data_IF_889092868181
#
_entry.id   IF_889092868181
#
_cell.length_a   1.000
_cell.length_b   1.000
_cell.length_c   1.000
_cell.angle_alpha   90.00
_cell.angle_beta   90.00
_cell.angle_gamma   90.00
#
_symmetry.space_group_name_H-M   'P 1'
#
loop_
_entity.id
_entity.type
_entity.pdbx_description
1 polymer ?
#
# COMPACT_ATOMS: atom_id res chain seq x y z
N UNK A 1 30.29 6.07 67.39
CA UNK A 1 28.77 5.98 67.09
C UNK A 1 29.18 6.74 66.01
N UNK A 2 28.45 6.08 64.66
CA UNK A 2 28.10 6.62 63.42
C UNK A 2 29.61 7.69 62.50
N UNK A 3 29.16 8.00 61.32
CA UNK A 3 29.17 7.26 60.11
C UNK A 3 29.95 7.87 59.28
N UNK A 4 29.84 7.96 57.62
CA UNK A 4 30.76 8.05 56.77
C UNK A 4 29.56 9.25 56.14
N UNK A 5 30.23 10.13 55.17
CA UNK A 5 29.80 10.36 54.50
C UNK A 5 30.11 11.47 53.19
N UNK A 6 31.07 11.99 52.71
CA UNK A 6 30.55 11.78 50.99
C UNK A 6 30.15 13.33 50.42
N UNK A 7 30.54 14.54 50.38
CA UNK A 7 30.42 15.39 49.47
C UNK A 7 30.21 15.34 48.52
N UNK A 8 29.38 14.23 47.58
CA UNK A 8 29.02 14.24 45.63
C UNK A 8 28.41 15.40 45.57
N UNK A 9 29.13 16.61 44.74
CA UNK A 9 28.55 17.84 44.12
C UNK A 9 27.54 17.02 42.84
N UNK A 10 25.99 17.41 43.03
CA UNK A 10 24.91 16.96 42.11
C UNK A 10 25.02 18.11 41.05
N UNK A 11 25.64 17.44 39.93
CA UNK A 11 25.56 17.61 38.66
C UNK A 11 23.95 18.06 38.12
N UNK A 12 23.79 19.18 37.38
CA UNK A 12 22.23 19.60 37.27
C UNK A 12 22.03 18.78 36.03
N UNK A 13 20.81 18.14 36.33
CA UNK A 13 19.90 17.24 35.04
C UNK A 13 19.08 18.15 34.11
N UNK A 14 19.80 18.74 33.30
CA UNK A 14 19.12 19.52 32.33
C UNK A 14 18.18 18.14 31.52
N UNK A 15 16.78 18.43 31.87
CA UNK A 15 15.79 17.89 31.42
C UNK A 15 16.08 17.89 29.19
N UNK A 16 15.62 16.84 28.72
CA UNK A 16 16.35 16.71 27.34
C UNK A 16 15.20 17.50 26.02
N UNK A 17 15.22 18.06 25.68
CA UNK A 17 13.93 19.01 25.26
C UNK A 17 12.91 18.18 24.18
N UNK A 18 11.20 18.59 24.39
CA UNK A 18 10.10 18.16 24.07
C UNK A 18 10.32 17.58 22.61
N UNK A 19 10.17 16.40 21.97
CA UNK A 19 10.20 15.60 20.86
C UNK A 19 9.26 16.80 19.88
N UNK A 20 9.63 17.17 19.05
CA UNK A 20 8.42 17.50 17.95
C UNK A 20 7.19 16.36 17.76
N UNK A 21 6.00 16.84 17.95
CA UNK A 21 5.31 15.55 17.48
C UNK A 21 5.37 15.60 15.98
N UNK A 22 5.60 14.31 15.18
CA UNK A 22 5.45 14.56 13.84
C UNK A 22 3.93 14.37 13.05
N UNK A 23 3.65 15.01 12.52
CA UNK A 23 2.32 15.38 12.07
C UNK A 23 1.66 13.76 11.06
N UNK A 24 0.60 13.31 11.92
CA UNK A 24 -0.16 12.52 11.77
C UNK A 24 -0.27 12.60 10.14
N UNK A 25 0.03 11.26 8.94
CA UNK A 25 -0.36 11.57 7.34
C UNK A 25 -1.70 11.88 7.89
N UNK A 26 -2.78 13.10 6.90
CA UNK A 26 -3.91 13.21 7.15
C UNK A 26 -4.43 11.60 6.28
N UNK A 27 -6.10 11.60 6.12
CA UNK A 27 -6.50 10.99 5.51
C UNK A 27 -6.55 10.60 3.88
N UNK A 28 -6.06 9.38 3.58
CA UNK A 28 -5.58 9.05 1.91
C UNK A 28 -7.06 9.37 1.12
N UNK A 29 -7.36 10.79 0.97
CA UNK A 29 -8.85 10.98 0.24
C UNK A 29 -8.06 10.06 -1.47
N UNK A 30 -8.91 9.66 -1.55
CA UNK A 30 -9.07 8.85 -3.17
C UNK A 30 -9.23 10.13 -4.38
N UNK A 31 -8.02 10.11 -5.07
CA UNK A 31 -8.15 10.53 -6.63
C UNK A 31 -9.36 10.63 -7.25
N UNK A 32 -10.65 11.22 -7.18
CA UNK A 32 -11.75 10.88 -7.70
C UNK A 32 -11.52 10.45 -9.31
N UNK A 33 -12.23 9.49 -10.07
CA UNK A 33 -11.41 9.12 -11.60
C UNK A 33 -11.73 10.17 -12.49
N UNK A 34 -10.66 11.44 -12.18
CA UNK A 34 -10.67 12.50 -12.71
C UNK A 34 -10.80 12.09 -14.51
N UNK A 35 -11.48 11.78 -15.57
CA UNK A 35 -11.39 11.90 -16.55
C UNK A 35 -10.44 12.88 -17.40
N UNK A 36 -8.94 12.43 -17.17
CA UNK A 36 -8.05 12.99 -17.71
C UNK A 36 -8.50 13.07 -19.25
N UNK A 37 -8.47 13.95 -19.68
CA UNK A 37 -8.39 14.42 -21.61
C UNK A 37 -7.36 13.69 -22.01
N UNK A 38 -7.41 12.79 -22.75
CA UNK A 38 -6.68 12.19 -23.69
C UNK A 38 -5.55 13.54 -24.58
N UNK A 39 -5.13 14.07 -23.82
CA UNK A 39 -4.43 15.29 -24.61
C UNK A 39 -2.86 15.29 -24.31
N UNK A 40 -2.27 14.31 -23.18
CA UNK A 40 -1.06 13.97 -22.40
C UNK A 40 -0.23 12.59 -23.19
N UNK A 41 0.72 12.87 -24.40
CA UNK A 41 1.83 12.35 -24.94
C UNK A 41 1.98 11.07 -24.55
N UNK A 42 1.66 9.75 -25.33
CA UNK A 42 1.85 8.57 -24.57
C UNK A 42 3.09 8.67 -23.92
N UNK A 43 2.69 8.32 -21.94
CA UNK A 43 3.95 8.20 -21.38
C UNK A 43 4.45 6.43 -21.61
N UNK A 44 5.81 6.93 -21.96
CA UNK A 44 6.42 5.70 -22.37
C UNK A 44 6.71 4.85 -21.11
N UNK A 45 7.01 3.97 -20.90
CA UNK A 45 7.46 2.74 -19.68
C UNK A 45 8.34 1.71 -20.66
N UNK A 46 9.73 1.53 -19.61
CA UNK A 46 10.35 0.57 -19.31
C UNK A 46 10.57 -0.80 -18.63
N UNK A 47 10.84 -1.67 -18.90
CA UNK A 47 11.14 -2.63 -17.52
C UNK A 47 12.63 -2.73 -17.59
N UNK A 48 13.05 -2.93 -16.09
CA UNK A 48 13.88 -3.43 -15.50
C UNK A 48 14.65 -4.82 -15.57
N UNK A 49 15.32 -5.10 -15.16
CA UNK A 49 16.22 -6.91 -15.22
C UNK A 49 15.31 -7.69 -14.52
N UNK A 50 14.27 -7.23 -13.38
CA UNK A 50 13.64 -7.85 -12.69
C UNK A 50 12.03 -7.75 -13.29
N UNK A 51 11.95 -7.02 -14.27
CA UNK A 51 10.67 -6.95 -15.18
C UNK A 51 9.62 -6.05 -13.99
N UNK A 52 9.91 -5.05 -13.53
CA UNK A 52 9.37 -3.85 -12.97
C UNK A 52 9.18 -2.97 -13.58
N UNK A 53 8.00 -2.10 -13.81
CA UNK A 53 7.75 -1.39 -14.80
C UNK A 53 8.77 -0.09 -14.17
N UNK A 54 9.31 0.51 -14.72
CA UNK A 54 10.05 1.73 -14.59
C UNK A 54 9.85 3.07 -15.72
N UNK A 55 10.36 3.99 -15.45
CA UNK A 55 10.06 5.80 -16.43
C UNK A 55 8.84 6.32 -15.87
N UNK A 56 8.70 7.70 -16.61
CA UNK A 56 7.47 8.47 -16.21
C UNK A 56 6.45 8.24 -16.22
N UNK A 57 6.14 6.94 -16.94
CA UNK A 57 5.03 6.63 -17.18
C UNK A 57 3.80 5.56 -16.01
N UNK A 58 4.98 5.24 -15.07
CA UNK A 58 4.83 4.09 -13.71
C UNK A 58 4.00 4.06 -12.82
N UNK A 59 3.65 5.65 -12.57
CA UNK A 59 2.58 6.16 -11.45
C UNK A 59 1.42 5.62 -12.81
N UNK A 60 1.09 6.64 -14.02
CA UNK A 60 0.24 6.18 -14.44
C UNK A 60 -0.19 5.06 -14.98
N UNK A 61 1.24 3.61 -15.20
CA UNK A 61 0.58 2.89 -15.36
C UNK A 61 -0.03 1.89 -14.01
N UNK A 62 1.02 2.35 -13.13
CA UNK A 62 -0.06 1.67 -11.93
C UNK A 62 -1.06 1.75 -11.78
N UNK A 63 -2.01 3.03 -11.72
CA UNK A 63 -3.54 3.58 -11.83
C UNK A 63 -4.05 3.11 -12.95
N UNK A 64 -3.77 2.63 -13.94
CA UNK A 64 -4.36 2.32 -15.29
C UNK A 64 -4.79 0.42 -15.23
N UNK A 65 -3.25 0.04 -14.80
CA UNK A 65 -3.62 -1.78 -14.57
C UNK A 65 -4.67 -1.77 -12.95
N UNK A 66 -4.11 -0.83 -12.41
CA UNK A 66 -5.81 -0.64 -10.53
C UNK A 66 -7.21 -0.64 -11.42
N UNK A 67 -7.19 -0.05 -12.47
CA UNK A 67 -8.68 0.35 -13.09
C UNK A 67 -8.76 -0.86 -13.64
N UNK A 68 -8.05 -1.00 -14.64
CA UNK A 68 -8.81 -2.09 -15.46
C UNK A 68 -8.14 -3.60 -14.58
N UNK A 69 -7.89 -3.59 -13.69
CA UNK A 69 -8.28 -5.03 -12.81
C UNK A 69 -9.07 -5.06 -12.08
N UNK A 70 -10.12 -3.90 -11.93
CA UNK A 70 -11.48 -3.38 -11.17
C UNK A 70 -12.79 -3.71 -12.01
N UNK A 71 -12.35 -3.74 -13.57
CA UNK A 71 -13.19 -3.46 -14.36
C UNK A 71 -13.57 -5.26 -14.70
N UNK A 72 -12.65 -6.36 -14.45
CA UNK A 72 -12.92 -8.08 -14.61
C UNK A 72 -13.67 -8.22 -13.40
N UNK A 73 -14.71 -9.11 -14.21
CA UNK A 73 -16.14 -9.92 -13.31
C UNK A 73 -15.09 -10.16 -12.12
N UNK A 74 -16.06 -10.30 -11.35
CA UNK A 74 -14.98 -10.45 -9.77
C UNK A 74 -15.26 -12.26 -9.39
N UNK A 75 -16.40 -12.78 -10.41
CA UNK A 75 -16.88 -14.28 -10.45
C UNK A 75 -15.92 -15.55 -11.10
N UNK A 76 -14.83 -14.56 -11.63
CA UNK A 76 -13.67 -15.65 -12.11
C UNK A 76 -12.52 -15.99 -10.69
N UNK A 77 -12.47 -17.16 -10.16
CA UNK A 77 -12.32 -18.01 -9.33
C UNK A 77 -11.00 -17.38 -8.83
N UNK A 78 -9.76 -17.47 -9.65
CA UNK A 78 -8.30 -17.02 -9.75
C UNK A 78 -8.18 -16.51 -10.97
N UNK A 79 -6.98 -15.47 -11.55
CA UNK A 79 -6.62 -14.77 -12.54
C UNK A 79 -6.35 -15.89 -13.46
N UNK A 80 -5.84 -17.01 -13.77
CA UNK A 80 -5.65 -18.16 -14.48
C UNK A 80 -7.62 -18.66 -15.33
N UNK A 81 -8.50 -18.23 -14.46
CA UNK A 81 -9.58 -18.50 -15.05
C UNK A 81 -10.44 -17.54 -15.81
N UNK A 82 -9.41 -16.82 -15.78
CA UNK A 82 -9.92 -15.24 -16.94
C UNK A 82 -9.67 -15.46 -18.19
N UNK A 83 -10.81 -15.21 -19.17
CA UNK A 83 -10.55 -16.18 -20.16
C UNK A 83 -9.55 -15.14 -21.23
N UNK A 84 -8.52 -15.86 -22.12
CA UNK A 84 -7.70 -15.27 -22.95
C UNK A 84 -8.32 -13.91 -23.89
N UNK A 85 -9.72 -14.01 -24.00
CA UNK A 85 -9.78 -13.06 -25.08
C UNK A 85 -9.94 -11.46 -24.23
N UNK A 86 -9.92 -12.03 -23.15
CA UNK A 86 -10.12 -10.43 -21.90
C UNK A 86 -8.83 -10.40 -21.53
N UNK A 87 -8.00 -11.51 -21.27
CA UNK A 87 -6.70 -10.96 -21.41
C UNK A 87 -5.64 -10.32 -22.74
N UNK A 88 -6.24 -10.43 -23.58
CA UNK A 88 -5.62 -9.85 -24.58
C UNK A 88 -6.14 -8.79 -25.14
N UNK A 89 -7.54 -8.39 -24.59
CA UNK A 89 -7.63 -6.89 -24.66
C UNK A 89 -7.24 -5.93 -23.91
N UNK A 90 -7.30 -6.85 -22.55
CA UNK A 90 -6.29 -5.65 -21.40
C UNK A 90 -4.64 -5.61 -21.53
N UNK A 91 -4.12 -6.88 -22.54
CA UNK A 91 -3.08 -6.56 -23.29
C UNK A 91 -2.30 -5.25 -24.20
N UNK A 92 -3.75 -5.45 -25.28
CA UNK A 92 -3.98 -4.34 -26.28
C UNK A 92 -4.14 -2.88 -25.65
N UNK A 93 -4.38 -2.75 -24.84
CA UNK A 93 -5.34 -1.32 -24.44
C UNK A 93 -3.73 -0.59 -23.55
N UNK A 94 -3.44 -1.96 -22.59
CA UNK A 94 -2.04 -1.61 -22.28
C UNK A 94 -0.69 -0.46 -23.00
N UNK A 95 -0.62 -2.06 -23.82
CA UNK A 95 0.29 -1.58 -24.81
C UNK A 95 -0.12 -0.29 -25.76
N UNK A 96 -1.25 -0.12 -25.97
CA UNK A 96 -1.49 1.26 -27.25
C UNK A 96 -1.45 2.42 -25.88
N UNK A 97 -1.22 2.16 -24.90
CA UNK A 97 -1.63 3.65 -23.64
C UNK A 97 -0.35 3.84 -23.33
N UNK A 98 1.09 2.83 -23.44
CA UNK A 98 1.97 3.25 -22.75
C UNK A 98 3.05 3.16 -24.27
N UNK A 99 2.55 2.76 -25.33
CA UNK A 99 3.56 2.36 -26.36
C UNK A 99 4.44 1.49 -26.04
N UNK A 100 4.61 0.21 -25.36
CA UNK A 100 4.86 -0.51 -25.65
C UNK A 100 6.01 -1.53 -26.70
N UNK A 101 6.90 -1.49 -26.61
CA UNK A 101 7.45 -1.94 -28.25
C UNK A 101 7.76 -3.35 -28.40
N UNK A 102 7.87 -4.26 -26.92
CA UNK A 102 8.10 -5.48 -26.64
C UNK A 102 7.14 -6.44 -26.14
N UNK A 103 6.76 -7.20 -27.63
CA UNK A 103 5.64 -8.31 -26.74
C UNK A 103 5.81 -9.05 -25.90
N UNK A 104 7.32 -9.79 -25.81
CA UNK A 104 7.67 -10.64 -24.63
C UNK A 104 7.18 -9.95 -23.46
N UNK A 105 6.86 -8.54 -22.96
CA UNK A 105 5.83 -8.44 -21.55
C UNK A 105 4.84 -8.64 -21.49
N UNK A 106 4.39 -8.91 -22.46
CA UNK A 106 2.90 -9.56 -22.33
C UNK A 106 2.51 -10.20 -21.36
N UNK A 107 3.19 -11.49 -20.75
CA UNK A 107 3.03 -12.28 -19.86
C UNK A 107 3.55 -11.74 -18.27
N UNK A 108 4.51 -10.44 -18.65
CA UNK A 108 4.58 -9.80 -17.11
C UNK A 108 3.86 -9.06 -16.68
N UNK A 109 3.47 -8.12 -18.35
CA UNK A 109 1.87 -7.43 -17.36
C UNK A 109 1.06 -7.57 -17.25
N UNK A 110 0.36 -9.20 -17.49
CA UNK A 110 -0.43 -10.29 -17.17
C UNK A 110 -0.53 -10.56 -15.70
N UNK A 111 0.53 -10.71 -15.43
CA UNK A 111 1.12 -11.28 -13.52
C UNK A 111 0.80 -9.79 -13.55
N UNK A 112 1.27 -8.76 -13.42
CA UNK A 112 1.00 -7.31 -12.80
C UNK A 112 -0.71 -7.08 -12.26
N UNK A 113 -1.11 -7.28 -13.37
CA UNK A 113 -2.45 -7.26 -13.49
C UNK A 113 -3.90 -8.30 -12.50
N UNK A 114 -2.98 -9.35 -12.51
CA UNK A 114 -3.50 -10.76 -11.92
C UNK A 114 -3.34 -10.70 -10.23
N UNK A 115 -1.75 -9.82 -10.50
CA UNK A 115 -1.62 -9.48 -8.82
C UNK A 115 -2.82 -8.79 -8.20
N UNK A 116 -2.63 -7.08 -9.20
CA UNK A 116 -3.95 -6.32 -8.90
C UNK A 116 -5.71 -6.83 -8.82
N UNK A 117 -5.96 -7.36 -9.14
CA UNK A 117 -6.96 -8.05 -9.18
C UNK A 117 -7.26 -8.75 -8.25
N UNK A 118 -6.35 -9.75 -8.06
CA UNK A 118 -6.41 -10.91 -6.61
C UNK A 118 -6.38 -9.78 -5.45
N UNK A 119 -5.25 -9.31 -5.07
CA UNK A 119 -5.73 -7.64 -4.09
C UNK A 119 -6.99 -7.09 -4.32
N UNK A 120 -7.73 -6.68 -5.00
CA UNK A 120 -8.80 -6.08 -5.25
C UNK A 120 -10.17 -7.35 -4.69
N UNK A 121 -10.04 -8.51 -5.16
CA UNK A 121 -11.17 -9.56 -4.25
C UNK A 121 -10.63 -9.91 -3.26
N UNK A 122 -9.28 -9.65 -2.43
CA UNK A 122 -8.82 -9.49 -1.31
C UNK A 122 -9.43 -8.63 -0.44
N UNK A 123 -9.44 -7.13 -1.06
CA UNK A 123 -9.99 -6.20 -0.22
C UNK A 123 -11.81 -6.33 -0.27
N UNK A 124 -12.29 -6.61 -1.12
CA UNK A 124 -13.69 -6.71 -1.08
C UNK A 124 -13.71 -8.02 -0.09
N UNK A 125 -13.58 -8.94 0.19
CA UNK A 125 -14.02 -10.00 1.14
C UNK A 125 -13.62 -9.28 2.89
N UNK A 126 -12.10 -8.83 2.97
CA UNK A 126 -11.99 -8.05 3.74
C UNK A 126 -12.93 -7.16 4.59
N UNK A 127 -13.09 -6.53 3.88
CA UNK A 127 -13.66 -4.97 3.54
C UNK A 127 -15.25 -5.08 3.75
N UNK A 128 -16.05 -6.02 3.18
CA UNK A 128 -17.35 -6.60 2.87
C UNK A 128 -17.98 -7.49 3.49
N UNK A 129 -17.10 -8.63 3.48
CA UNK A 129 -17.33 -10.40 3.50
C UNK A 129 -17.41 -10.02 5.28
N UNK A 130 -16.45 -9.96 5.73
CA UNK A 130 -16.07 -10.46 7.33
C UNK A 130 -15.87 -8.73 8.21
N UNK A 131 -15.88 -7.78 7.51
CA UNK A 131 -16.31 -6.92 7.62
C UNK A 131 -15.07 -6.16 8.93
N UNK A 132 -13.77 -6.46 8.78
CA UNK A 132 -12.97 -6.88 9.72
C UNK A 132 -11.99 -5.24 10.11
N UNK A 133 -12.54 -3.81 9.72
CA UNK A 133 -11.92 -3.03 10.18
C UNK A 133 -12.50 -2.35 10.88
N UNK A 134 -12.01 -2.27 12.27
CA UNK A 134 -12.72 -1.12 13.15
C UNK A 134 -12.02 0.19 12.41
N UNK A 135 -13.00 1.29 12.35
CA UNK A 135 -12.83 2.36 11.87
C UNK A 135 -11.81 2.43 13.34
N UNK A 136 -10.58 3.35 12.81
CA UNK A 136 -9.60 3.83 14.01
C UNK A 136 -10.69 4.95 14.65
N UNK A 137 -11.38 4.78 15.37
CA UNK A 137 -11.73 6.22 16.43
C UNK A 137 -10.61 6.84 16.50
N UNK A 138 -10.87 8.00 16.23
CA UNK A 138 -10.01 9.23 16.53
C UNK A 138 -10.21 9.21 18.24
N UNK A 139 -9.38 8.88 19.07
CA UNK A 139 -9.34 9.17 20.40
C UNK A 139 -9.37 10.65 20.48
N UNK A 140 -10.30 11.11 20.43
CA UNK A 140 -10.72 12.48 20.79
C UNK A 140 -10.58 12.23 22.44
N UNK A 141 -9.15 12.99 23.29
CA UNK A 141 -9.04 12.90 24.47
C UNK A 141 -9.60 14.21 24.87
N UNK A 142 -10.97 13.81 25.95
CA UNK A 142 -11.19 14.42 26.93
C UNK A 142 -11.95 13.45 27.98
N UNK A 143 -11.56 13.72 29.25
CA UNK A 143 -12.17 12.47 30.00
C UNK A 143 -13.67 13.03 30.85
N UNK A 144 -14.12 12.01 30.75
CA UNK A 144 -15.40 11.60 31.36
C UNK A 144 -16.73 11.83 30.38
N UNK A 145 -16.49 10.83 29.86
CA UNK A 145 -17.76 9.97 29.17
C UNK A 145 -18.43 8.16 29.22
N UNK A 146 -18.25 8.04 30.72
CA UNK A 146 -19.04 6.53 30.78
C UNK A 146 -19.79 6.06 30.97
N UNK A 147 -21.29 7.40 31.03
CA UNK A 147 -22.38 6.90 31.55
C UNK A 147 -23.28 7.28 29.86
N UNK A 148 -23.06 7.77 29.00
CA UNK A 148 -22.87 8.52 27.76
C UNK A 148 -22.58 7.16 26.38
N UNK A 149 -21.55 6.97 26.82
CA UNK A 149 -21.26 5.77 25.78
C UNK A 149 -21.89 4.55 25.44
N UNK A 150 -22.65 4.13 26.41
CA UNK A 150 -23.58 2.75 25.71
C UNK A 150 -24.88 2.96 25.63
N UNK A 151 -25.26 4.40 25.30
CA UNK A 151 -26.57 5.20 24.78
C UNK A 151 -26.20 5.32 23.38
N UNK A 152 -24.91 6.09 23.53
CA UNK A 152 -24.55 6.28 22.02
C UNK A 152 -24.25 5.42 20.96
N UNK A 153 -23.63 4.34 21.18
CA UNK A 153 -23.45 3.12 20.36
C UNK A 153 -24.40 2.70 19.51
N UNK A 154 -25.80 2.73 20.04
CA UNK A 154 -27.07 2.07 19.24
C UNK A 154 -27.31 3.10 18.26
N UNK A 155 -27.04 4.57 18.46
CA UNK A 155 -27.53 5.76 17.48
C UNK A 155 -26.48 6.53 16.32
N UNK A 156 -25.23 5.82 16.40
CA UNK A 156 -24.44 6.44 15.42
C UNK A 156 -23.43 5.06 14.38
N UNK A 157 -23.91 4.32 14.26
CA UNK A 157 -23.61 3.15 13.12
C UNK A 157 -24.01 3.13 11.77
N UNK A 158 -25.10 4.06 11.65
CA UNK A 158 -25.85 4.18 10.79
C UNK A 158 -24.98 5.03 9.28
N UNK A 159 -23.44 4.87 9.88
CA UNK A 159 -22.29 5.35 8.64
C UNK A 159 -21.86 4.48 7.59
N UNK A 160 -22.97 4.62 6.64
CA UNK A 160 -22.77 4.06 5.23
C UNK A 160 -21.98 2.88 5.36
N UNK A 161 -22.78 1.88 5.19
CA UNK A 161 -22.29 0.53 4.39
C UNK A 161 -22.33 0.79 3.40
N UNK A 162 -21.18 1.55 2.88
CA UNK A 162 -20.97 1.23 1.31
C UNK A 162 -21.17 -0.01 0.13
N UNK A 163 -22.45 0.07 -0.28
CA UNK A 163 -22.46 -1.29 -1.06
C UNK A 163 -21.35 -1.62 -2.04
N UNK A 164 -20.64 -2.80 -2.16
CA UNK A 164 -19.53 -2.90 -2.84
C UNK A 164 -20.09 -2.56 -4.22
N UNK A 165 -21.69 -3.18 -4.88
CA UNK A 165 -22.10 -3.11 -5.96
C UNK A 165 -22.04 -1.78 -6.56
N UNK A 166 -22.36 -0.85 -5.72
CA UNK A 166 -22.39 0.50 -6.21
C UNK A 166 -21.07 0.59 -6.29
N UNK A 167 -20.21 0.78 -5.30
CA UNK A 167 -18.84 1.72 -4.69
C UNK A 167 -18.22 1.15 -6.15
N UNK A 168 -18.15 -0.23 -6.63
CA UNK A 168 -17.60 -0.58 -7.79
C UNK A 168 -18.13 -1.27 -9.21
N UNK A 169 -19.63 -1.28 -9.35
CA UNK A 169 -20.34 -0.69 -10.45
C UNK A 169 -20.13 -2.62 -10.46
N UNK A 170 -20.28 -3.13 -9.73
CA UNK A 170 -20.41 -4.81 -9.66
C UNK A 170 -22.16 -5.14 -9.66
N UNK A 171 -22.25 -6.06 -10.36
CA UNK A 171 -23.54 -6.98 -10.60
C UNK A 171 -24.07 -7.22 -9.17
N UNK A 172 -24.96 -7.40 -9.03
CA UNK A 172 -25.24 -7.99 -7.53
C UNK A 172 -25.24 -9.46 -7.68
N UNK A 173 -26.22 -9.93 -9.09
CA UNK A 173 -25.80 -11.39 -9.08
C UNK A 173 -24.63 -11.82 -9.09
N UNK A 174 -23.38 -11.35 -9.44
CA UNK A 174 -21.73 -11.25 -9.65
C UNK A 174 -21.49 -11.07 -8.08
N UNK A 175 -21.59 -10.44 -7.50
CA UNK A 175 -21.79 -10.50 -6.10
C UNK A 175 -22.21 -11.31 -5.05
N UNK A 176 -23.37 -12.00 -5.18
CA UNK A 176 -23.95 -13.45 -4.88
C UNK A 176 -23.05 -14.65 -4.97
N UNK A 177 -22.98 -14.49 -5.95
CA UNK A 177 -21.94 -15.63 -6.80
C UNK A 177 -20.45 -15.62 -5.99
N UNK A 178 -19.56 -14.15 -6.15
CA UNK A 178 -18.46 -14.31 -5.11
C UNK A 178 -18.43 -14.36 -3.36
N UNK A 179 -19.61 -13.97 -2.99
CA UNK A 179 -19.98 -14.54 -1.80
C UNK A 179 -20.21 -15.84 -1.24
N UNK A 180 -20.66 -16.70 -2.35
CA UNK A 180 -20.59 -18.04 -1.97
C UNK A 180 -19.25 -18.76 -1.90
N UNK A 181 -18.33 -18.16 -3.34
CA UNK A 181 -17.11 -18.45 -3.34
C UNK A 181 -16.27 -18.52 -2.41
N UNK A 182 -16.20 -17.11 -1.31
CA UNK A 182 -15.53 -16.65 -0.09
C UNK A 182 -16.38 -18.18 0.50
N UNK A 183 -17.34 -18.36 1.16
CA UNK A 183 -18.21 -18.65 1.93
C UNK A 183 -17.72 -20.37 1.93
N UNK A 184 -17.55 -20.67 0.60
CA UNK A 184 -16.91 -22.31 0.87
C UNK A 184 -15.89 -22.37 1.50
N UNK A 185 -16.73 -23.49 2.24
CA UNK A 185 -15.22 -24.45 3.08
C UNK A 185 -13.76 -24.43 2.86
N UNK A 186 -13.69 -25.19 1.49
CA UNK A 186 -12.12 -25.25 1.05
C UNK A 186 -11.90 -23.86 0.92
N UNK A 187 -12.22 -22.61 0.69
CA UNK A 187 -11.43 -21.32 0.37
C UNK A 187 -11.26 -20.93 1.98
N UNK A 188 -11.87 -21.43 3.16
CA UNK A 188 -11.88 -21.00 4.31
C UNK A 188 -10.53 -21.75 4.53
N UNK A 189 -10.31 -22.83 4.83
CA UNK A 189 -9.40 -23.80 5.19
C UNK A 189 -7.64 -23.50 4.65
N UNK A 190 -8.23 -23.25 3.49
CA UNK A 190 -6.89 -22.32 3.12
C UNK A 190 -6.46 -21.29 3.19
N UNK A 191 -7.52 -20.10 3.36
CA UNK A 191 -7.24 -18.91 4.06
C UNK A 191 -6.70 -19.15 5.67
N UNK A 192 -7.51 -19.94 6.24
CA UNK A 192 -6.95 -19.97 7.65
C UNK A 192 -5.40 -20.83 7.85
N UNK A 193 -4.91 -22.05 6.85
CA UNK A 193 -3.88 -22.08 6.53
C UNK A 193 -1.98 -21.48 6.39
N UNK A 194 -2.68 -19.88 5.14
CA UNK A 194 -2.14 -18.96 5.04
C UNK A 194 -2.15 -18.07 6.50
N UNK A 195 -2.89 -17.95 7.13
CA UNK A 195 -2.68 -16.68 8.24
C UNK A 195 -2.43 -17.29 9.19
N UNK A 196 -2.51 -18.52 9.46
CA UNK A 196 -1.71 -19.77 10.53
C UNK A 196 -0.06 -19.47 10.23
N UNK A 197 -0.01 -19.83 9.90
CA UNK A 197 1.93 -19.62 8.78
C UNK A 197 2.16 -18.39 8.95
N UNK A 198 1.42 -16.80 8.52
CA UNK A 198 1.60 -16.18 8.47
C UNK A 198 1.76 -15.45 10.61
N UNK A 199 1.23 -16.20 10.99
CA UNK A 199 0.94 -15.82 12.57
C UNK A 199 2.09 -16.61 12.84
N UNK A 200 3.29 -17.40 12.68
CA UNK A 200 4.15 -17.99 12.86
C UNK A 200 5.13 -17.17 12.29
N UNK A 201 5.58 -16.37 11.53
CA UNK A 201 6.33 -16.01 10.61
C UNK A 201 7.05 -15.27 11.85
N UNK A 202 8.45 -15.58 12.21
CA UNK A 202 9.05 -14.96 12.94
C UNK A 202 10.02 -13.61 12.37
N UNK A 203 10.42 -13.66 11.59
CA UNK A 203 11.48 -12.73 10.44
C UNK A 203 10.32 -11.69 9.65
N UNK A 204 9.32 -10.85 9.84
CA UNK A 204 9.15 -10.08 8.95
C UNK A 204 9.73 -9.19 8.19
N UNK A 205 10.20 -8.95 7.24
CA UNK A 205 10.97 -8.20 6.63
C UNK A 205 10.42 -6.30 6.77
N UNK A 206 11.28 -5.89 7.14
CA UNK A 206 11.12 -4.40 7.48
C UNK A 206 12.11 -2.98 6.62
N UNK A 207 11.58 -3.56 5.36
CA UNK A 207 11.73 -2.62 4.30
C UNK A 207 11.15 -1.74 4.18
N UNK A 208 11.01 -0.77 4.06
CA UNK A 208 9.80 0.40 4.16
C UNK A 208 9.33 0.30 2.26
N UNK A 209 8.24 1.03 1.85
CA UNK A 209 7.43 1.00 0.94
C UNK A 209 8.91 0.78 -0.58
N UNK A 210 9.76 1.68 -0.55
CA UNK A 210 10.40 2.04 -1.47
C UNK A 210 11.32 0.52 -1.86
N UNK A 211 11.30 -0.30 -1.11
CA UNK A 211 12.30 -2.06 -1.27
C UNK A 211 13.86 -1.43 -1.28
N UNK A 212 14.47 -2.31 -2.01
CA UNK A 212 16.10 -2.10 -1.68
C UNK A 212 16.49 -0.36 -3.15
N UNK A 213 15.38 -0.73 -4.26
CA UNK A 213 16.07 0.14 -5.11
C UNK A 213 15.87 1.27 -4.46
N UNK A 214 14.27 1.75 -4.16
CA UNK A 214 14.20 3.01 -3.46
C UNK A 214 15.03 3.83 -2.56
N UNK A 215 15.52 2.95 -1.53
CA UNK A 215 16.89 3.18 -0.49
C UNK A 215 18.03 3.31 -0.93
N UNK A 216 18.77 2.49 -2.00
CA UNK A 216 19.78 2.69 -2.38
C UNK A 216 19.90 3.68 -3.42
N UNK A 217 19.06 4.17 -4.26
CA UNK A 217 19.41 5.53 -4.67
C UNK A 217 19.48 6.76 -3.84
N UNK A 218 18.77 6.65 -2.19
CA UNK A 218 18.99 7.76 -1.39
C UNK A 218 20.47 7.67 -0.80
N UNK A 219 20.86 6.70 -0.67
CA UNK A 219 21.72 6.03 -0.34
C UNK A 219 23.10 6.63 -1.02
N UNK A 220 23.63 6.61 -2.57
CA UNK A 220 24.33 6.88 -3.12
C UNK A 220 23.62 8.62 -3.40
N UNK A 221 22.50 9.13 -3.19
CA UNK A 221 22.71 10.70 -3.11
C UNK A 221 23.64 11.23 -2.08
N UNK A 222 23.08 10.66 -1.11
CA UNK A 222 23.80 10.70 0.99
C UNK A 222 25.40 10.64 0.36
N UNK A 223 26.11 9.46 0.11
CA UNK A 223 27.16 9.27 -0.52
C UNK A 223 28.08 10.20 -0.95
N UNK A 224 27.45 11.02 -2.35
CA UNK A 224 28.14 11.47 -3.51
C UNK A 224 27.53 13.28 -2.59
N UNK A 225 26.69 13.40 -1.72
CA UNK A 225 26.78 14.60 -0.93
C UNK A 225 27.85 14.68 0.35
N UNK A 226 28.03 13.56 0.89
CA UNK A 226 29.02 13.37 1.48
C UNK A 226 30.49 14.05 1.53
N UNK A 227 30.91 13.61 -0.03
CA UNK A 227 32.08 13.64 -0.67
C UNK A 227 32.35 14.65 -1.26
N UNK A 228 31.34 15.60 -1.57
CA UNK A 228 31.25 17.35 -1.87
C UNK A 228 31.82 18.34 -1.02
N UNK A 229 31.76 17.40 0.68
CA UNK A 229 32.45 18.46 1.86
C UNK A 229 33.94 18.30 2.14
N UNK A 230 34.38 17.63 1.59
CA UNK A 230 35.83 17.44 1.54
C UNK A 230 36.39 18.32 0.73
N UNK A 231 37.00 19.60 2.01
CA UNK A 231 37.97 20.81 0.86
C UNK A 231 38.92 20.72 0.38
N UNK A 232 38.99 21.46 -1.25
CA UNK A 232 40.35 21.55 -1.66
C UNK A 232 41.84 22.18 -1.63
N UNK A 233 41.34 22.68 -0.44
CA UNK A 233 42.89 23.11 0.16
C UNK A 233 43.38 22.51 1.54
N UNK A 234 44.08 21.66 1.33
CA UNK A 234 45.17 21.10 2.27
C UNK A 234 46.38 21.44 0.98
N UNK A 235 47.40 22.38 1.70
CA UNK A 235 48.58 22.79 1.26
C UNK A 235 49.62 21.77 0.94
N UNK A 236 50.04 21.52 0.03
CA UNK A 236 51.34 20.94 -0.11
C UNK A 236 53.02 20.88 0.62
N UNK A 237 53.07 19.98 1.52
CA UNK A 237 54.45 20.18 2.51
C UNK A 237 55.45 20.27 1.35
N UNK A 238 56.15 21.17 1.80
CA UNK A 238 57.18 21.28 1.08
C UNK A 238 58.59 20.84 1.96
N UNK A 239 59.50 19.67 1.38
CA UNK A 239 60.41 19.61 2.04
C UNK A 239 61.83 20.17 1.23
#
# INVERSE_FOLDING_TARGET
>A
MEEEDNICEASSLQKPPPKKKNKARGPTTRIKNKKKEDTEKPKHIDFDEFDNPVGPGKVSFATEIGIVARGIKITYGAWPNVPEGKKETIWLHVKKKFNIKDDCKRQVILKIVGSRYNGFKTRLTRDYIYKKRKKRSIKECDEEVEEEEELEEEEVDEVLNDDPCDKYGISKEDWEEFVKQRRDPKFQERSEKGRAAQRKNRNPHYIGRAGYAGITEKWLTKESSSEKSTNPNADPIAL
#
